data_IF_245298754575
#
_entry.id   IF_245298754575
#
_cell.length_a   1.000
_cell.length_b   1.000
_cell.length_c   1.000
_cell.angle_alpha   90.00
_cell.angle_beta   90.00
_cell.angle_gamma   90.00
#
_symmetry.space_group_name_H-M   'P 1'
#
loop_
_entity.id
_entity.type
_entity.pdbx_description
1 polymer ?
#
# COMPACT_ATOMS: atom_id res chain seq x y z
N UNK A 1 -14.94 1.25 27.64
CA UNK A 1 -16.37 1.11 27.60
C UNK A 1 -16.94 -0.22 26.68
N UNK A 2 -17.41 -1.36 27.83
CA UNK A 2 -17.99 -2.69 27.22
C UNK A 2 -19.10 -2.89 26.23
N UNK A 3 -18.70 -3.22 25.33
CA UNK A 3 -20.21 -3.05 24.15
C UNK A 3 -21.62 -3.58 24.42
N UNK A 4 -22.12 -2.81 24.77
CA UNK A 4 -24.03 -2.95 24.93
C UNK A 4 -24.25 -4.11 24.70
N UNK A 5 -24.06 -4.84 23.91
CA UNK A 5 -24.52 -5.58 23.00
C UNK A 5 -23.63 -7.44 23.59
N UNK A 6 -22.32 -6.53 23.89
CA UNK A 6 -21.39 -8.24 24.90
C UNK A 6 -21.80 -8.34 25.78
N UNK A 7 -22.22 -7.50 26.85
CA UNK A 7 -22.96 -7.34 27.62
C UNK A 7 -23.71 -7.67 28.67
N UNK A 8 -25.19 -7.68 27.27
CA UNK A 8 -26.79 -8.43 26.69
C UNK A 8 -26.43 -9.63 26.83
N UNK A 9 -25.38 -10.21 25.84
CA UNK A 9 -25.19 -12.02 25.67
C UNK A 9 -24.79 -12.35 26.70
N UNK A 10 -23.86 -12.03 27.59
CA UNK A 10 -23.72 -12.52 28.94
C UNK A 10 -24.54 -12.58 29.92
N UNK A 11 -25.74 -11.45 30.16
CA UNK A 11 -26.45 -11.36 31.05
C UNK A 11 -28.00 -12.84 30.90
N UNK A 12 -28.08 -12.82 28.95
CA UNK A 12 -28.76 -13.92 28.20
C UNK A 12 -27.98 -15.06 28.45
N UNK A 13 -27.20 -15.26 28.98
CA UNK A 13 -26.22 -16.74 29.62
C UNK A 13 -25.66 -17.51 28.12
N UNK A 14 -26.12 -16.45 26.83
CA UNK A 14 -25.35 -16.82 25.74
C UNK A 14 -23.54 -17.56 25.20
N UNK A 15 -23.04 -16.44 26.31
CA UNK A 15 -21.66 -16.83 26.30
C UNK A 15 -20.96 -18.02 26.65
N UNK A 16 -20.30 -19.39 26.57
CA UNK A 16 -19.52 -20.11 27.84
C UNK A 16 -18.76 -19.57 28.52
N UNK A 17 -18.78 -20.28 29.54
CA UNK A 17 -18.25 -19.99 31.02
C UNK A 17 -16.60 -19.76 30.89
N UNK A 18 -16.49 -19.98 29.71
CA UNK A 18 -15.01 -20.73 29.51
C UNK A 18 -14.10 -18.64 29.16
N UNK A 19 -15.12 -17.94 28.54
CA UNK A 19 -15.05 -16.65 27.20
C UNK A 19 -15.69 -15.66 28.36
N UNK A 20 -15.05 -14.57 28.78
CA UNK A 20 -14.54 -13.42 28.93
C UNK A 20 -15.09 -12.46 28.35
N UNK A 21 -16.14 -11.29 29.07
CA UNK A 21 -16.22 -10.28 28.32
C UNK A 21 -14.65 -9.43 27.84
N UNK A 22 -13.92 -9.68 28.93
CA UNK A 22 -12.95 -9.15 27.86
C UNK A 22 -12.15 -9.29 26.72
N UNK A 23 -12.06 -10.39 26.35
CA UNK A 23 -12.05 -11.47 24.92
C UNK A 23 -12.65 -11.46 24.02
N UNK A 24 -14.11 -10.74 24.28
CA UNK A 24 -14.99 -10.89 23.17
C UNK A 24 -15.02 -9.00 22.96
N UNK A 25 -14.38 -8.30 23.99
CA UNK A 25 -14.15 -6.77 23.37
C UNK A 25 -13.04 -6.47 23.25
N UNK A 26 -11.86 -7.60 22.88
CA UNK A 26 -10.86 -7.36 22.69
C UNK A 26 -10.62 -7.33 21.27
N UNK A 27 -10.18 -6.18 20.42
CA UNK A 27 -10.65 -5.54 18.82
C UNK A 27 -9.96 -6.29 18.29
N UNK A 28 -9.06 -6.72 17.52
CA UNK A 28 -8.46 -7.32 16.68
C UNK A 28 -8.37 -6.43 15.15
N UNK A 29 -8.96 -5.49 15.04
CA UNK A 29 -9.10 -4.58 13.91
C UNK A 29 -7.62 -3.92 13.68
N UNK A 30 -6.89 -3.91 14.80
CA UNK A 30 -5.89 -2.67 14.65
C UNK A 30 -4.34 -3.69 13.95
N UNK A 31 -4.29 -4.35 14.55
CA UNK A 31 -3.25 -5.49 13.92
C UNK A 31 -4.04 -5.61 12.13
N UNK A 32 -4.63 -6.07 11.91
CA UNK A 32 -5.38 -6.42 10.48
C UNK A 32 -4.85 -4.87 9.60
N UNK A 33 -5.37 -3.65 10.06
CA UNK A 33 -5.44 -2.67 9.51
C UNK A 33 -4.02 -1.98 9.46
N UNK A 34 -3.11 -2.34 10.37
CA UNK A 34 -1.61 -1.53 10.55
C UNK A 34 -0.83 -2.53 9.62
N UNK A 35 -0.58 -4.01 8.69
CA UNK A 35 -1.13 -4.89 8.39
C UNK A 35 -1.12 -4.99 6.55
N UNK A 36 -2.40 -4.27 6.68
CA UNK A 36 -2.79 -3.67 5.20
C UNK A 36 -2.25 -2.27 5.05
N UNK A 37 -2.42 -1.30 5.85
CA UNK A 37 -1.83 -0.27 5.52
C UNK A 37 -0.07 -0.33 5.26
N UNK A 38 0.52 -1.13 5.75
CA UNK A 38 2.48 -1.11 5.81
C UNK A 38 2.06 -1.83 4.16
N UNK A 39 1.57 -3.16 3.81
CA UNK A 39 1.66 -3.77 2.59
C UNK A 39 1.28 -2.63 1.07
N UNK A 40 0.14 -2.00 1.50
CA UNK A 40 -0.20 -1.02 0.79
C UNK A 40 0.27 -0.03 0.53
N UNK A 41 1.40 0.65 1.06
CA UNK A 41 2.47 1.36 1.37
C UNK A 41 3.50 0.93 0.66
N UNK A 42 3.79 -0.05 1.38
CA UNK A 42 5.01 -1.09 0.07
C UNK A 42 5.27 -1.24 -1.41
N UNK A 43 3.80 -1.74 -1.24
CA UNK A 43 3.15 -1.98 -3.13
C UNK A 43 3.08 -0.83 -3.62
N UNK A 44 2.84 0.40 -2.97
CA UNK A 44 2.61 1.62 -4.25
C UNK A 44 3.91 2.04 -4.01
N UNK A 45 5.25 2.20 -3.10
CA UNK A 45 6.37 2.81 -3.36
C UNK A 45 7.86 2.20 -4.53
N UNK A 46 6.87 0.34 -3.89
CA UNK A 46 7.45 -0.22 -5.37
C UNK A 46 6.87 -0.10 -6.87
N UNK A 47 5.59 -0.07 -6.99
CA UNK A 47 5.23 0.16 -8.17
C UNK A 47 5.66 1.52 -8.92
N UNK A 48 5.81 2.59 -8.01
CA UNK A 48 6.28 4.14 -8.38
C UNK A 48 7.50 4.43 -8.48
N UNK A 49 7.90 3.59 -7.85
CA UNK A 49 9.39 3.07 -7.96
C UNK A 49 10.01 2.68 -9.68
N UNK A 50 9.18 1.70 -10.21
CA UNK A 50 9.65 1.00 -11.45
C UNK A 50 8.89 1.59 -12.23
N UNK A 51 7.84 2.56 -11.95
CA UNK A 51 6.89 3.94 -13.21
C UNK A 51 8.59 4.94 -13.19
N UNK A 52 8.97 5.28 -12.16
CA UNK A 52 9.20 6.67 -12.23
C UNK A 52 11.13 5.86 -12.71
N UNK A 53 11.60 4.40 -12.76
CA UNK A 53 13.01 4.18 -13.18
C UNK A 53 13.01 3.69 -14.51
N UNK A 54 11.58 3.49 -15.26
CA UNK A 54 11.30 3.38 -16.55
C UNK A 54 10.68 4.73 -17.30
N UNK A 55 10.49 5.56 -16.58
CA UNK A 55 9.90 6.87 -17.06
C UNK A 55 11.53 7.88 -17.32
N UNK A 56 12.46 7.79 -16.53
CA UNK A 56 13.69 8.38 -15.86
C UNK A 56 14.59 7.73 -17.63
N UNK A 57 14.91 6.42 -17.46
CA UNK A 57 15.24 5.41 -18.57
C UNK A 57 14.93 6.06 -19.92
N UNK A 58 13.28 6.34 -19.95
CA UNK A 58 12.44 6.71 -21.39
C UNK A 58 13.30 7.93 -21.67
N UNK A 59 13.15 8.77 -20.62
CA UNK A 59 13.43 10.25 -20.60
C UNK A 59 15.26 10.11 -20.90
N UNK A 60 15.89 9.70 -20.37
CA UNK A 60 17.56 9.66 -20.50
C UNK A 60 17.24 9.07 -22.26
N UNK A 61 16.76 7.86 -22.54
CA UNK A 61 17.09 7.79 -24.20
C UNK A 61 16.84 7.78 -25.27
N UNK A 62 15.75 8.76 -24.74
CA UNK A 62 14.51 9.90 -26.08
C UNK A 62 15.61 11.33 -26.15
N UNK A 63 16.25 11.77 -25.17
CA UNK A 63 17.33 12.53 -25.18
C UNK A 63 18.49 12.56 -25.93
N UNK A 64 19.29 11.19 -25.10
CA UNK A 64 20.74 10.87 -26.36
C UNK A 64 20.20 10.40 -27.71
N UNK A 65 19.18 9.96 -28.14
CA UNK A 65 18.80 9.61 -28.87
C UNK A 65 18.18 10.99 -30.25
N UNK A 66 17.45 11.63 -29.63
CA UNK A 66 17.47 13.10 -30.09
C UNK A 66 18.87 14.36 -30.30
N UNK A 67 19.10 13.98 -29.51
CA UNK A 67 21.04 14.69 -30.05
C UNK A 67 21.70 14.10 -30.86
N UNK A 68 21.62 12.71 -30.93
CA UNK A 68 22.09 11.72 -31.98
C UNK A 68 21.56 12.52 -33.42
N UNK A 69 20.55 12.50 -33.58
CA UNK A 69 19.72 12.70 -34.94
C UNK A 69 20.08 14.51 -35.27
N UNK A 70 20.02 14.96 -34.18
CA UNK A 70 20.27 16.72 -34.10
C UNK A 70 21.41 16.95 -34.60
N UNK A 71 22.92 16.03 -34.27
CA UNK A 71 23.69 16.00 -34.25
C UNK A 71 24.41 15.71 -36.04
N UNK A 72 23.38 14.26 -36.55
CA UNK A 72 23.72 13.86 -37.62
C UNK A 72 23.57 14.78 -38.68
N UNK A 73 22.06 15.49 -38.05
CA UNK A 73 21.33 16.38 -39.49
C UNK A 73 22.06 17.23 -39.55
N UNK A 74 22.77 17.98 -38.35
CA UNK A 74 23.94 19.39 -38.78
C UNK A 74 24.99 18.66 -39.39
N UNK A 75 25.60 17.38 -39.51
CA UNK A 75 26.25 17.02 -40.31
C UNK A 75 25.94 17.30 -42.11
N UNK A 76 24.71 16.62 -42.11
CA UNK A 76 24.60 16.52 -43.39
C UNK A 76 24.09 17.69 -43.85
N UNK A 77 24.21 18.73 -43.43
CA UNK A 77 23.63 20.17 -44.16
C UNK A 77 25.15 21.06 -44.04
N UNK A 78 26.38 20.58 -43.99
CA UNK A 78 27.52 21.04 -43.89
C UNK A 78 28.64 20.57 -44.88
#
# INVERSE_FOLDING_TARGET
MSDPKVSQAIADGRVPKEITADYLNETRDASAIAGILFVTVLTSIIVLGRLASRAFLMHRFGIDDALTFVSWHRQEHR
#
